data_IF_070636366559
#
_entry.id   IF_070636366559
#
_cell.length_a   1.000
_cell.length_b   1.000
_cell.length_c   1.000
_cell.angle_alpha   90.00
_cell.angle_beta   90.00
_cell.angle_gamma   90.00
#
_symmetry.space_group_name_H-M   'P 1'
#
loop_
_entity.id
_entity.type
_entity.pdbx_description
1 polymer ?
#
# COMPACT_ATOMS: atom_id res chain seq x y z
N UNK A 1 -17.72 5.06 21.79
CA UNK A 1 -17.61 4.38 20.46
C UNK A 1 -17.88 2.63 21.07
N UNK A 2 -19.19 2.72 19.93
CA UNK A 2 -19.56 1.13 20.30
C UNK A 2 -19.01 -0.27 19.27
N UNK A 3 -17.80 -0.44 19.81
CA UNK A 3 -17.45 -1.65 19.29
C UNK A 3 -18.12 -2.82 18.90
N UNK A 4 -19.31 -3.21 17.57
CA UNK A 4 -19.39 -3.99 17.31
C UNK A 4 -18.80 -5.38 16.10
N UNK A 5 -18.09 -5.67 17.16
CA UNK A 5 -17.24 -6.75 16.38
C UNK A 5 -18.00 -8.11 16.32
N UNK A 6 -17.91 -8.84 15.15
CA UNK A 6 -18.60 -10.26 14.23
C UNK A 6 -17.24 -10.80 14.05
N UNK A 7 -17.73 -12.37 14.33
CA UNK A 7 -16.82 -13.22 13.93
C UNK A 7 -17.13 -13.30 12.52
N UNK A 8 -15.80 -13.86 11.83
CA UNK A 8 -15.79 -13.61 9.69
C UNK A 8 -16.96 -14.74 9.80
N UNK A 9 -16.72 -15.03 8.48
CA UNK A 9 -16.91 -16.23 7.72
C UNK A 9 -15.88 -17.00 7.66
N UNK A 10 -14.98 -16.37 7.32
CA UNK A 10 -13.66 -17.20 7.23
C UNK A 10 -12.66 -16.60 7.55
N UNK A 11 -11.45 -16.93 7.72
CA UNK A 11 -9.94 -16.18 7.55
C UNK A 11 -9.44 -17.05 6.57
N UNK A 12 -8.58 -16.31 5.89
CA UNK A 12 -7.79 -17.34 4.71
C UNK A 12 -6.38 -16.54 5.14
N UNK A 13 -5.61 -17.45 4.85
CA UNK A 13 -3.87 -17.23 5.09
C UNK A 13 -3.25 -17.57 3.59
N UNK A 14 -3.50 -17.05 2.79
CA UNK A 14 -2.27 -17.51 1.65
C UNK A 14 -1.10 -17.27 1.52
N UNK A 15 -0.18 -18.71 1.13
CA UNK A 15 0.90 -19.18 0.93
C UNK A 15 1.46 -17.97 0.17
N UNK A 16 1.17 -18.09 -0.91
CA UNK A 16 1.61 -17.19 -2.25
C UNK A 16 0.76 -15.82 -2.62
N UNK A 17 1.56 -15.11 -3.10
CA UNK A 17 1.19 -13.93 -3.71
C UNK A 17 0.13 -14.43 -5.18
N UNK A 18 0.39 -15.64 -5.49
CA UNK A 18 -0.76 -16.22 -6.92
C UNK A 18 -2.17 -16.59 -6.41
N UNK A 19 -1.90 -16.29 -4.92
CA UNK A 19 -3.40 -17.17 -4.73
C UNK A 19 -4.87 -16.25 -4.61
N UNK A 20 -4.17 -14.68 -4.25
CA UNK A 20 -4.69 -13.45 -3.91
C UNK A 20 -5.33 -13.15 -4.68
N UNK A 21 -5.86 -13.04 -5.82
CA UNK A 21 -6.48 -13.16 -6.54
C UNK A 21 -7.55 -13.72 -7.13
N UNK A 22 -7.51 -15.17 -7.31
CA UNK A 22 -8.34 -15.97 -7.13
C UNK A 22 -9.32 -16.04 -5.72
N UNK A 23 -8.26 -15.99 -4.23
CA UNK A 23 -8.85 -15.59 -3.19
C UNK A 23 -10.20 -14.51 -3.12
N UNK A 24 -9.86 -13.49 -3.71
CA UNK A 24 -10.89 -11.95 -4.25
C UNK A 24 -11.77 -12.46 -4.82
N UNK A 25 -11.39 -13.08 -5.66
CA UNK A 25 -12.80 -13.09 -6.79
C UNK A 25 -13.71 -13.96 -6.02
N UNK A 26 -13.22 -14.86 -5.32
CA UNK A 26 -14.07 -16.15 -4.52
C UNK A 26 -14.58 -15.46 -3.62
N UNK A 27 -14.21 -14.72 -2.93
CA UNK A 27 -15.11 -13.85 -2.05
C UNK A 27 -16.38 -12.68 -2.52
N UNK A 28 -15.58 -12.38 -3.76
CA UNK A 28 -16.35 -11.36 -4.17
C UNK A 28 -17.69 -11.89 -5.00
N UNK A 29 -17.41 -13.28 -5.48
CA UNK A 29 -19.02 -14.49 -5.78
C UNK A 29 -19.79 -14.84 -4.71
N UNK A 30 -19.03 -14.77 -3.62
CA UNK A 30 -19.78 -15.35 -2.60
C UNK A 30 -20.78 -14.34 -1.90
N UNK A 31 -20.00 -12.95 -2.33
CA UNK A 31 -20.97 -11.74 -1.37
C UNK A 31 -20.37 -11.48 -0.16
N UNK A 32 -19.20 -12.24 0.57
CA UNK A 32 -18.40 -11.36 1.21
C UNK A 32 -17.71 -10.21 1.91
N UNK A 33 -17.84 -9.68 2.37
CA UNK A 33 -17.08 -8.06 2.98
C UNK A 33 -15.48 -8.43 2.62
N UNK A 34 -14.86 -8.32 2.42
CA UNK A 34 -13.39 -8.94 2.23
C UNK A 34 -12.84 -7.42 2.93
N UNK A 35 -11.74 -8.26 3.88
CA UNK A 35 -11.38 -7.47 5.06
C UNK A 35 -9.75 -7.68 5.22
N UNK A 36 -8.91 -7.21 4.24
CA UNK A 36 -7.19 -7.77 4.55
C UNK A 36 -6.50 -6.89 5.33
N UNK A 37 -5.75 -7.70 5.97
CA UNK A 37 -5.21 -7.85 7.48
C UNK A 37 -3.95 -7.99 7.27
N UNK A 38 -2.72 -7.10 8.23
CA UNK A 38 -1.59 -7.31 8.06
C UNK A 38 -1.59 -7.24 9.83
N UNK A 39 -0.54 -6.89 10.48
CA UNK A 39 -0.32 -6.83 11.52
C UNK A 39 -1.77 -6.44 12.71
N UNK A 40 -2.70 -5.67 11.97
CA UNK A 40 -3.88 -5.18 12.66
C UNK A 40 -3.73 -4.21 13.28
N UNK A 41 -3.18 -3.10 13.31
CA UNK A 41 -1.90 -2.04 14.28
C UNK A 41 -3.02 -1.10 14.01
N UNK A 42 -4.07 -0.84 13.04
CA UNK A 42 -4.31 0.62 12.32
C UNK A 42 -5.68 0.99 13.43
N UNK A 43 -5.11 2.33 13.78
CA UNK A 43 -6.17 2.53 14.82
C UNK A 43 -7.68 2.64 13.91
N UNK A 44 -7.87 3.07 12.70
CA UNK A 44 -9.42 3.03 12.22
C UNK A 44 -10.22 2.03 12.18
N UNK A 45 -9.73 0.71 13.14
CA UNK A 45 -10.79 -0.60 12.85
C UNK A 45 -10.59 -1.17 11.75
N UNK A 46 -10.04 -0.96 10.45
CA UNK A 46 -10.20 -1.49 9.36
C UNK A 46 -10.30 -2.89 8.92
N UNK A 47 -9.15 -3.74 10.01
CA UNK A 47 -8.90 -4.82 10.03
C UNK A 47 -10.11 -6.18 10.81
N UNK A 48 -10.98 -4.73 11.42
CA UNK A 48 -12.25 -5.67 12.64
C UNK A 48 -13.29 -6.21 11.87
N UNK A 49 -13.84 -7.65 11.39
CA UNK A 49 -14.90 -7.81 11.11
C UNK A 49 -16.18 -6.89 11.85
N UNK A 50 -17.10 -6.38 11.25
CA UNK A 50 -18.40 -5.94 11.13
C UNK A 50 -20.02 -6.41 11.15
N UNK A 51 -19.51 -7.63 10.29
CA UNK A 51 -20.58 -8.36 9.93
C UNK A 51 -20.09 -9.90 9.86
N UNK A 52 -20.85 -10.51 10.16
CA UNK A 52 -20.56 -12.32 9.56
C UNK A 52 -20.17 -12.47 8.46
N UNK A 53 -20.54 -12.01 7.06
CA UNK A 53 -20.90 -12.19 6.14
C UNK A 53 -19.79 -11.42 5.64
N UNK A 54 -18.33 -11.88 5.94
CA UNK A 54 -16.96 -11.19 5.56
C UNK A 54 -16.00 -12.62 5.58
N UNK A 55 -14.55 -11.67 5.20
CA UNK A 55 -13.71 -12.77 4.79
C UNK A 55 -12.52 -12.16 5.43
N UNK A 56 -11.36 -12.25 6.23
CA UNK A 56 -10.16 -12.23 6.75
C UNK A 56 -9.26 -12.32 6.18
N UNK A 57 -8.44 -11.80 4.82
CA UNK A 57 -7.42 -11.78 4.27
C UNK A 57 -6.03 -11.68 4.98
N UNK A 58 -5.81 -12.72 5.94
CA UNK A 58 -4.69 -12.35 6.38
C UNK A 58 -3.14 -12.34 5.47
N UNK A 59 -2.50 -11.34 5.49
CA UNK A 59 -1.17 -12.18 4.88
C UNK A 59 -0.22 -12.07 5.67
N UNK A 60 -0.17 -13.15 6.64
CA UNK A 60 1.15 -12.94 7.38
C UNK A 60 2.06 -13.72 6.60
N UNK A 61 1.87 -14.80 6.27
CA UNK A 61 2.46 -15.67 5.18
C UNK A 61 3.16 -15.05 3.67
N UNK A 62 2.83 -13.83 3.47
CA UNK A 62 3.61 -13.04 2.35
C UNK A 62 4.40 -12.05 2.87
N UNK A 63 5.98 -12.96 3.15
CA UNK A 63 6.76 -12.53 4.13
C UNK A 63 8.31 -12.10 3.26
N UNK A 64 7.95 -12.50 2.18
CA UNK A 64 9.44 -12.46 1.33
C UNK A 64 10.00 -11.00 1.36
N UNK A 65 11.49 -11.35 1.80
CA UNK A 65 12.32 -9.55 1.67
C UNK A 65 13.73 -9.69 0.84
N UNK A 66 13.54 -8.50 0.03
CA UNK A 66 15.15 -8.54 -0.15
C UNK A 66 15.61 -8.15 0.33
N UNK A 67 17.04 -8.22 0.10
CA UNK A 67 18.08 -7.13 0.73
C UNK A 67 17.87 -5.84 -0.08
N UNK A 68 18.92 -5.03 0.69
CA UNK A 68 19.11 -3.83 -0.35
C UNK A 68 19.62 -3.98 -1.51
N UNK A 69 18.94 -3.32 -2.26
CA UNK A 69 19.64 -3.18 -3.98
C UNK A 69 19.56 -1.97 -4.65
N UNK A 70 20.75 -1.44 -5.35
CA UNK A 70 20.49 -0.48 -6.30
C UNK A 70 19.55 -0.48 -7.26
N UNK A 71 18.93 0.52 -7.41
CA UNK A 71 17.84 0.43 -8.63
C UNK A 71 17.66 1.77 -9.38
N UNK A 72 17.83 1.61 -10.55
CA UNK A 72 17.48 2.61 -11.13
C UNK A 72 16.39 2.74 -11.25
N UNK A 73 15.49 3.93 -11.23
CA UNK A 73 14.53 3.99 -10.95
C UNK A 73 13.75 4.81 -12.47
N UNK A 74 12.45 5.00 -12.71
CA UNK A 74 12.28 5.47 -14.26
C UNK A 74 12.41 6.84 -14.14
N UNK A 75 13.11 7.56 -14.58
CA UNK A 75 13.28 9.17 -14.60
C UNK A 75 14.07 9.47 -13.39
N UNK A 76 14.63 8.86 -12.51
CA UNK A 76 16.05 8.84 -11.63
C UNK A 76 17.43 8.67 -12.51
N UNK A 77 18.28 10.04 -12.55
CA UNK A 77 19.62 9.58 -13.66
C UNK A 77 20.56 8.66 -12.05
N UNK A 78 20.83 8.28 -11.43
CA UNK A 78 21.81 7.45 -10.39
C UNK A 78 20.99 6.20 -9.97
N UNK A 79 21.19 5.55 -9.24
CA UNK A 79 20.72 3.92 -9.10
C UNK A 79 20.29 4.61 -7.19
N UNK A 80 19.14 3.97 -6.84
CA UNK A 80 18.74 4.57 -5.95
C UNK A 80 18.81 3.63 -4.44
N UNK A 81 18.87 2.93 -3.28
CA UNK A 81 18.94 1.95 -2.80
C UNK A 81 17.31 1.90 -2.13
N UNK A 82 17.29 0.91 -2.68
CA UNK A 82 15.41 0.08 -2.60
C UNK A 82 15.80 -1.47 -1.87
N UNK A 83 14.26 -1.64 -1.31
CA UNK A 83 14.62 -3.09 -0.75
C UNK A 83 12.76 -3.34 -1.35
N UNK A 84 12.77 -4.67 -2.17
CA UNK A 84 10.91 -5.57 -2.27
C UNK A 84 11.00 -5.94 -1.22
N UNK A 85 9.92 -6.04 -0.69
CA UNK A 85 8.76 -6.71 0.10
C UNK A 85 7.67 -6.93 -0.11
N UNK A 86 6.96 -8.34 0.65
CA UNK A 86 6.11 -8.90 0.33
C UNK A 86 5.01 -7.88 1.17
N UNK A 87 3.35 -7.59 1.46
CA UNK A 87 2.61 -7.28 2.20
C UNK A 87 3.09 -7.80 3.82
N UNK A 88 3.17 -8.92 4.35
CA UNK A 88 2.82 -9.18 5.29
C UNK A 88 4.26 -8.86 6.56
N UNK A 89 5.83 -8.74 5.19
CA UNK A 89 6.66 -8.61 6.03
C UNK A 89 6.52 -7.36 7.32
N UNK A 90 7.41 -7.77 8.52
CA UNK A 90 6.83 -6.56 9.50
C UNK A 90 7.86 -5.25 9.54
N UNK A 91 7.33 -4.25 9.62
CA UNK A 91 8.02 -3.03 9.08
C UNK A 91 9.61 -3.16 9.94
N UNK A 92 9.69 -3.50 11.20
CA UNK A 92 11.00 -3.39 11.61
C UNK A 92 11.54 -4.25 10.81
N UNK A 93 11.57 -5.29 10.31
CA UNK A 93 12.48 -6.07 9.48
C UNK A 93 13.55 -5.36 8.39
N UNK A 94 12.63 -5.07 7.82
CA UNK A 94 12.85 -3.97 6.42
C UNK A 94 13.78 -2.63 7.25
N UNK A 95 13.43 -2.38 8.18
CA UNK A 95 14.46 -0.68 8.85
C UNK A 95 15.54 -1.91 9.12
N UNK A 96 15.83 -2.94 9.63
CA UNK A 96 16.96 -3.65 10.35
C UNK A 96 17.81 -4.49 8.82
N UNK A 97 17.03 -4.42 7.63
CA UNK A 97 17.77 -4.90 6.09
C UNK A 97 18.67 -3.45 6.02
N UNK A 98 17.73 -2.59 6.04
CA UNK A 98 17.71 -0.87 5.69
C UNK A 98 19.56 -0.44 6.61
N UNK A 99 19.25 -0.73 7.70
CA UNK A 99 20.39 -0.30 8.78
C UNK A 99 21.58 -1.14 8.56
N UNK A 100 21.22 -2.46 8.62
CA UNK A 100 22.88 -3.29 8.15
C UNK A 100 23.65 -3.33 6.78
N UNK A 101 22.70 -2.90 5.79
CA UNK A 101 23.25 -1.92 4.85
C UNK A 101 24.09 -0.57 4.72
N UNK A 102 23.68 -0.23 5.94
CA UNK A 102 24.26 1.58 6.00
C UNK A 102 22.87 2.54 5.38
N UNK A 103 21.43 1.89 5.44
CA UNK A 103 20.77 3.17 4.75
C UNK A 103 19.89 3.28 6.27
N UNK A 104 18.59 4.25 5.83
CA UNK A 104 17.81 4.42 6.85
C UNK A 104 16.41 4.34 6.41
N UNK A 105 15.54 3.69 6.70
CA UNK A 105 13.83 3.03 6.66
C UNK A 105 13.42 4.11 6.90
N UNK A 106 12.85 5.03 6.31
CA UNK A 106 11.98 6.16 6.19
C UNK A 106 10.64 6.14 7.11
N UNK A 107 10.15 4.90 6.95
CA UNK A 107 8.77 4.66 7.34
C UNK A 107 8.51 3.82 8.93
N UNK A 108 8.05 4.45 10.15
CA UNK A 108 8.52 4.29 11.57
C UNK A 108 7.53 4.57 12.09
N UNK A 109 6.36 3.91 11.84
CA UNK A 109 5.34 4.02 12.73
C UNK A 109 5.26 3.37 13.91
N UNK A 110 4.72 4.33 15.12
CA UNK A 110 4.90 3.60 16.08
C UNK A 110 4.91 1.88 16.82
N UNK A 111 4.16 1.49 15.53
CA UNK A 111 3.69 -0.16 15.65
C UNK A 111 4.96 -0.69 14.86
N UNK A 112 5.76 -0.48 14.54
CA UNK A 112 7.06 -0.81 13.86
C UNK A 112 7.52 -2.45 14.00
N UNK A 113 7.31 -3.04 14.71
CA UNK A 113 7.91 -4.46 15.25
C UNK A 113 6.51 -5.04 14.69
N UNK A 114 5.37 -4.72 14.78
CA UNK A 114 3.29 -5.40 15.07
C UNK A 114 3.45 -4.59 13.30
N UNK A 115 3.75 -3.90 12.67
CA UNK A 115 2.57 -3.53 11.46
C UNK A 115 3.72 -4.13 10.47
N UNK A 116 2.93 -4.52 9.36
CA UNK A 116 2.93 -4.88 8.06
C UNK A 116 3.17 -3.99 6.93
N UNK A 117 3.99 -4.13 6.24
CA UNK A 117 4.30 -3.39 4.79
C UNK A 117 3.17 -3.23 4.79
N UNK A 118 2.24 -4.19 3.51
CA UNK A 118 1.24 -3.95 2.99
C UNK A 118 0.06 -2.65 3.52
N UNK A 119 0.02 -2.86 5.04
CA UNK A 119 -0.78 -2.03 6.07
C UNK A 119 -0.15 -0.83 5.43
N UNK A 120 1.09 -0.87 5.61
CA UNK A 120 2.04 0.54 5.95
C UNK A 120 1.46 1.26 4.64
N UNK A 121 1.54 0.73 2.98
CA UNK A 121 1.18 1.43 2.04
C UNK A 121 -0.12 1.82 1.96
N UNK A 122 -1.07 0.89 2.02
CA UNK A 122 -2.71 1.33 2.15
C UNK A 122 -3.32 2.17 3.21
N UNK A 123 -2.26 2.71 4.14
CA UNK A 123 -2.91 3.48 5.26
C UNK A 123 -1.36 5.06 5.10
N UNK A 124 -0.53 4.57 4.11
CA UNK A 124 0.16 5.92 3.69
C UNK A 124 0.82 6.32 5.17
N UNK A 125 1.35 5.06 5.89
CA UNK A 125 1.81 5.22 7.13
C UNK A 125 3.20 6.08 7.24
N UNK A 126 2.98 6.66 8.43
CA UNK A 126 4.42 7.57 8.93
C UNK A 126 5.04 7.54 10.40
N UNK A 127 5.47 8.15 10.83
CA UNK A 127 6.09 7.88 12.27
C UNK A 127 6.85 9.51 12.53
N UNK A 128 7.85 9.00 13.31
CA UNK A 128 8.44 10.46 13.70
C UNK A 128 9.42 10.60 12.75
N UNK A 129 10.12 10.01 11.64
CA UNK A 129 10.92 10.30 10.67
C UNK A 129 10.64 11.16 9.54
N UNK A 130 8.96 10.80 9.43
CA UNK A 130 8.57 11.43 8.27
C UNK A 130 8.03 12.90 8.43
N UNK A 131 8.59 13.76 9.32
CA UNK A 131 8.73 14.99 9.18
C UNK A 131 10.03 15.36 8.39
N UNK A 132 10.97 14.74 8.01
CA UNK A 132 11.91 14.50 7.32
C UNK A 132 11.80 13.70 5.98
N UNK A 133 11.67 12.81 6.04
CA UNK A 133 11.62 12.04 4.76
C UNK A 133 10.26 11.77 4.52
N UNK A 134 9.05 12.30 4.99
CA UNK A 134 7.81 11.54 4.09
C UNK A 134 7.26 10.73 4.70
N UNK A 135 6.24 10.32 4.38
CA UNK A 135 4.83 8.87 4.24
C UNK A 135 5.68 7.80 3.55
N UNK A 136 4.63 6.76 3.81
CA UNK A 136 4.84 5.50 3.12
C UNK A 136 4.76 5.95 1.32
N UNK A 137 4.43 7.05 1.13
CA UNK A 137 4.07 7.54 -0.53
C UNK A 137 4.99 8.15 -1.19
N UNK A 138 5.47 8.78 0.37
CA UNK A 138 6.92 9.66 -0.39
C UNK A 138 8.59 8.27 -0.69
N UNK A 139 8.05 7.08 -0.12
CA UNK A 139 9.50 6.37 -0.33
C UNK A 139 9.21 4.85 -1.25
N UNK A 140 7.70 5.28 -1.48
CA UNK A 140 7.69 4.21 -2.83
C UNK A 140 8.04 4.40 -3.58
N UNK A 141 9.09 3.17 -4.44
CA UNK A 141 9.13 3.38 -5.80
C UNK A 141 7.77 2.56 -6.70
N UNK A 142 7.33 1.67 -6.20
CA UNK A 142 6.42 0.74 -6.72
C UNK A 142 5.18 0.11 -6.02
N UNK A 143 4.36 -0.75 -6.32
CA UNK A 143 3.35 -1.29 -5.56
C UNK A 143 2.71 -2.21 -6.05
N UNK A 144 2.28 -3.40 -6.01
CA UNK A 144 1.16 -4.14 -7.00
C UNK A 144 -0.10 -4.49 -5.75
N UNK A 145 -1.00 -4.54 -6.34
CA UNK A 145 -2.22 -4.71 -5.32
C UNK A 145 -3.32 -5.82 -6.51
N UNK A 146 -4.36 -6.81 -5.84
CA UNK A 146 -5.40 -6.86 -6.05
C UNK A 146 -6.67 -5.82 -6.48
N UNK A 147 -6.90 -5.65 -7.63
CA UNK A 147 -8.25 -4.28 -7.90
C UNK A 147 -9.67 -5.36 -7.69
N UNK A 148 -10.59 -4.56 -6.96
CA UNK A 148 -12.18 -4.70 -6.76
C UNK A 148 -12.40 -5.86 -8.09
N UNK A 149 -12.00 -5.92 -9.15
CA UNK A 149 -12.44 -6.90 -10.69
C UNK A 149 -11.20 -8.29 -10.34
N UNK A 150 -10.92 -8.58 -8.56
CA UNK A 150 -9.67 -9.67 -8.91
C UNK A 150 -8.71 -9.54 -9.95
N UNK A 151 -7.87 -8.42 -10.43
CA UNK A 151 -7.10 -8.55 -11.07
C UNK A 151 -5.75 -7.79 -10.59
N UNK A 152 -5.00 -8.03 -11.09
CA UNK A 152 -3.26 -6.90 -10.43
C UNK A 152 -3.39 -5.80 -11.33
N UNK A 153 -3.28 -4.91 -10.52
CA UNK A 153 -2.84 -3.43 -10.38
C UNK A 153 -0.91 -3.86 -10.51
N UNK A 154 -0.58 -3.39 -11.20
CA UNK A 154 1.04 -2.75 -10.70
C UNK A 154 0.86 -0.86 -10.65
N UNK A 155 1.12 0.07 -10.23
CA UNK A 155 1.33 1.07 -9.68
C UNK A 155 3.37 1.74 -9.48
N UNK A 156 3.58 1.86 -10.90
CA UNK A 156 5.09 2.76 -10.60
C UNK A 156 5.28 4.29 -10.76
N UNK A 157 5.92 4.55 -9.68
CA UNK A 157 6.85 6.10 -9.77
C UNK A 157 7.20 6.24 -10.84
N UNK A 158 6.87 7.59 -11.59
CA UNK A 158 7.76 7.60 -12.66
C UNK A 158 8.35 9.50 -12.14
N UNK A 159 9.45 9.67 -12.49
CA UNK A 159 10.28 10.84 -12.08
C UNK A 159 10.32 10.67 -10.12
N UNK A 160 10.68 10.32 -9.80
CA UNK A 160 10.82 10.20 -8.26
C UNK A 160 11.37 10.75 -7.99
N UNK A 161 11.16 12.54 -7.14
CA UNK A 161 11.64 13.65 -6.73
C UNK A 161 12.99 13.22 -5.63
N UNK A 162 12.85 11.82 -4.89
CA UNK A 162 13.34 11.05 -4.07
C UNK A 162 13.47 12.10 -2.25
N UNK A 163 12.03 12.65 -2.13
CA UNK A 163 11.35 13.55 -1.29
C UNK A 163 10.03 13.57 -0.91
N UNK A 164 9.16 14.32 -0.78
CA UNK A 164 7.95 14.73 -0.46
C UNK A 164 7.23 14.82 -1.68
N UNK A 165 6.40 13.68 -2.07
CA UNK A 165 5.50 14.08 -2.99
C UNK A 165 5.01 15.54 -2.99
N UNK A 166 4.49 15.85 -2.33
CA UNK A 166 3.54 17.11 -2.47
C UNK A 166 4.28 18.29 -2.59
N UNK A 167 6.14 17.95 -3.01
CA UNK A 167 6.47 19.05 -3.59
C UNK A 167 6.92 19.43 -4.93
N UNK A 168 6.82 18.35 -5.53
CA UNK A 168 6.90 18.45 -7.21
C UNK A 168 5.25 19.37 -7.16
N UNK A 169 5.65 19.63 -9.08
CA UNK A 169 4.67 20.41 -9.44
C UNK A 169 3.30 19.34 -9.74
N UNK A 170 3.75 18.28 -10.17
CA UNK A 170 3.00 17.16 -10.85
C UNK A 170 3.38 15.79 -10.65
N UNK A 171 3.19 14.88 -9.92
CA UNK A 171 3.72 13.61 -9.42
C UNK A 171 2.80 12.63 -10.42
N UNK A 172 3.75 11.51 -11.26
CA UNK A 172 3.56 10.86 -12.15
C UNK A 172 3.27 9.36 -12.00
N UNK A 173 2.61 8.80 -12.25
CA UNK A 173 2.24 7.11 -12.02
C UNK A 173 2.58 6.64 -13.47
N UNK A 174 2.63 5.36 -13.28
CA UNK A 174 2.41 4.45 -14.60
C UNK A 174 1.45 3.26 -14.18
N UNK A 175 0.52 3.16 -14.20
CA UNK A 175 -0.77 2.09 -13.74
C UNK A 175 -0.46 0.72 -14.89
N UNK A 176 -0.14 -0.06 -14.66
CA UNK A 176 0.36 -1.46 -15.16
C UNK A 176 -0.71 -2.08 -14.61
N UNK A 177 -1.95 -2.68 -15.79
CA UNK A 177 -3.34 -3.44 -15.34
C UNK A 177 -2.80 -5.18 -16.07
N UNK A 178 -3.19 -5.80 -15.30
CA UNK A 178 -2.61 -7.19 -15.75
C UNK A 178 -4.20 -8.24 -15.25
N UNK A 179 -3.95 -8.96 -15.79
CA UNK A 179 -4.94 -10.13 -15.91
C UNK A 179 -4.87 -10.79 -14.57
N UNK A 180 -5.96 -11.40 -13.98
CA UNK A 180 -6.12 -12.49 -12.84
C UNK A 180 -5.11 -13.39 -11.96
N UNK A 181 -3.58 -13.73 -13.24
CA UNK A 181 -2.82 -14.30 -12.93
C UNK A 181 -1.75 -13.33 -12.77
N UNK A 182 -1.94 -12.29 -12.98
CA UNK A 182 -0.74 -11.13 -12.51
C UNK A 182 0.52 -11.29 -13.73
N UNK A 183 0.33 -12.24 -15.07
CA UNK A 183 1.32 -12.65 -15.63
C UNK A 183 1.41 -11.97 -16.95
N UNK A 184 -0.04 -11.46 -17.42
CA UNK A 184 -0.21 -10.85 -18.97
C UNK A 184 -0.75 -9.40 -18.85
N UNK A 185 0.14 -8.18 -19.09
CA UNK A 185 -0.21 -6.79 -19.38
C UNK A 185 -1.32 -6.46 -19.98
N UNK A 186 -2.40 -6.35 -19.37
CA UNK A 186 -3.88 -6.17 -20.75
C UNK A 186 -3.89 -4.42 -20.97
N UNK A 187 -3.40 -3.50 -19.80
CA UNK A 187 -2.89 -2.07 -20.80
C UNK A 187 -2.03 -1.22 -19.62
N UNK A 188 -1.46 -0.36 -19.92
CA UNK A 188 -0.69 0.47 -19.03
C UNK A 188 -1.54 2.54 -19.55
N UNK A 189 -1.48 2.69 -18.65
CA UNK A 189 -1.87 4.27 -18.06
C UNK A 189 -1.20 5.15 -17.48
N UNK A 190 -1.36 6.34 -17.91
CA UNK A 190 -0.14 7.24 -16.97
C UNK A 190 -1.32 7.87 -16.22
N UNK A 191 -1.29 8.14 -14.79
CA UNK A 191 -2.14 9.09 -13.83
C UNK A 191 -1.00 10.16 -13.85
N UNK A 192 -1.94 11.45 -13.49
CA UNK A 192 -0.54 12.59 -12.87
C UNK A 192 -1.63 13.60 -11.93
N UNK A 193 -1.39 13.91 -11.26
CA UNK A 193 -1.89 14.24 -9.98
C UNK A 193 -1.21 15.33 -9.59
N UNK A 194 -1.72 16.57 -9.31
CA UNK A 194 -0.61 17.94 -8.45
C UNK A 194 0.07 17.52 -7.23
N UNK A 195 1.04 17.22 -7.33
CA UNK A 195 1.39 16.86 -5.97
C UNK A 195 1.21 17.34 -4.64
N UNK A 196 0.75 19.08 -4.73
CA UNK A 196 0.52 19.93 -3.55
C UNK A 196 -1.26 18.93 -2.96
N UNK A 197 -1.96 18.02 -3.95
CA UNK A 197 -3.42 17.18 -4.25
C UNK A 197 -2.80 16.24 -2.96
N UNK A 198 -1.71 15.75 -2.95
CA UNK A 198 -1.26 14.32 -2.54
C UNK A 198 -0.41 14.96 -0.77
N UNK A 199 -0.88 16.36 -0.42
CA UNK A 199 -0.50 16.31 1.25
C UNK A 199 -1.97 17.01 1.74
N UNK A 200 -2.01 15.64 2.89
CA UNK A 200 -2.88 15.21 4.35
C UNK A 200 -3.56 16.94 4.56
N UNK A 201 -2.05 18.17 5.01
CA UNK A 201 -2.38 18.61 5.97
C UNK A 201 -2.08 20.53 5.15
N UNK A 202 -2.66 21.28 5.12
CA UNK A 202 -2.51 22.70 4.64
C UNK A 202 -3.19 22.66 3.17
N UNK A 203 -3.93 21.30 2.37
CA UNK A 203 -4.60 22.38 1.40
C UNK A 203 -6.27 22.45 1.63
N UNK A 204 -6.63 23.26 0.97
CA UNK A 204 -7.89 23.92 0.80
C UNK A 204 -8.85 22.58 1.05
N UNK A 205 -10.10 22.84 1.34
CA UNK A 205 -11.03 21.38 1.79
C UNK A 205 -11.62 21.46 0.07
N UNK A 206 -11.78 22.17 -0.69
CA UNK A 206 -12.01 22.02 -2.04
C UNK A 206 -11.45 21.32 -2.55
N UNK A 207 -9.90 21.25 -2.68
CA UNK A 207 -9.08 20.99 -3.67
C UNK A 207 -9.24 19.42 -2.79
N UNK A 208 -9.12 19.00 -2.07
CA UNK A 208 -8.89 17.70 -1.34
C UNK A 208 -10.36 16.75 -1.59
N UNK A 209 -11.39 17.33 -1.29
CA UNK A 209 -12.47 17.00 -1.55
C UNK A 209 -12.38 16.44 -3.29
N UNK A 210 -12.20 17.41 -3.97
CA UNK A 210 -12.19 17.02 -5.45
C UNK A 210 -11.39 15.88 -5.87
N UNK A 211 -9.93 15.82 -4.89
CA UNK A 211 -9.54 14.55 -5.31
C UNK A 211 -9.59 13.15 -4.60
N UNK A 212 -10.34 13.24 -3.29
CA UNK A 212 -10.79 12.06 -2.83
C UNK A 212 -11.95 11.78 -3.36
N UNK A 213 -13.50 12.71 -4.18
CA UNK A 213 -14.06 12.34 -5.15
C UNK A 213 -13.17 11.50 -6.13
N UNK A 214 -12.42 11.52 -6.82
CA UNK A 214 -12.07 10.61 -7.72
C UNK A 214 -11.39 9.46 -7.54
N UNK A 215 -11.30 9.20 -6.23
CA UNK A 215 -11.03 7.81 -5.95
C UNK A 215 -12.29 7.18 -5.85
N UNK A 216 -11.84 6.05 -6.48
CA UNK A 216 -13.27 4.81 -6.41
C UNK A 216 -12.93 4.04 -4.72
N UNK A 217 -14.38 4.30 -4.26
CA UNK A 217 -14.47 3.97 -3.07
C UNK A 217 -14.51 4.50 -1.71
N UNK A 218 -13.90 6.08 -1.98
CA UNK A 218 -13.52 6.93 -1.05
C UNK A 218 -15.05 7.76 -0.98
N UNK A 219 -15.65 7.61 0.37
CA UNK A 219 -17.19 8.58 0.97
C UNK A 219 -16.92 10.01 0.96
N UNK A 220 -17.55 10.60 0.92
CA UNK A 220 -17.44 11.97 1.91
C UNK A 220 -18.13 11.95 2.78
N UNK A 221 -17.58 12.22 4.13
CA UNK A 221 -17.94 12.51 5.19
C UNK A 221 -18.45 14.12 5.45
#
# INVERSE_FOLDING_TARGET
TDWRVEYPFVVLTPDTEAEMAPLVRKCIELGLTIIPRGGGTGYTGGAVPLTWKSAVVNTEKLERLSGVEMVTLPGVAAPVPTVSSEAGVVTQRVADVAEAAGYVFAVDPTSAEASCIGGNVAMNAGGKKAVLWGTALDNLASWKMVTPEAKWLEVVRLDHNLGKIHEVALARFELRHFDATGQRLERTETLEIPGRALRKAGLGKDVTDKFLAGLPGVQKE
#
